data_IF_565801830178
#
_entry.id   IF_565801830178
#
_cell.length_a   1.000
_cell.length_b   1.000
_cell.length_c   1.000
_cell.angle_alpha   90.00
_cell.angle_beta   90.00
_cell.angle_gamma   90.00
#
_symmetry.space_group_name_H-M   'P 1'
#
loop_
_entity.id
_entity.type
_entity.pdbx_description
1 polymer ?
#
# COMPACT_ATOMS: atom_id res chain seq x y z
N UNK A 1 -47.03 -3.77 -4.74
CA UNK A 1 -45.98 -2.90 -4.14
C UNK A 1 -45.03 -3.22 -4.70
N UNK A 2 -44.23 -3.01 -5.81
CA UNK A 2 -43.33 -3.40 -6.53
C UNK A 2 -42.10 -4.36 -6.01
N UNK A 3 -42.02 -4.85 -6.16
CA UNK A 3 -40.91 -6.43 -5.74
C UNK A 3 -39.72 -5.84 -6.73
N UNK A 4 -39.03 -4.34 -5.75
CA UNK A 4 -37.31 -3.95 -6.45
C UNK A 4 -36.77 -5.05 -6.48
N UNK A 5 -35.76 -5.08 -7.76
CA UNK A 5 -35.15 -6.52 -7.80
C UNK A 5 -33.75 -6.67 -6.70
N UNK A 6 -33.37 -7.74 -6.70
CA UNK A 6 -32.08 -8.33 -5.36
C UNK A 6 -31.06 -7.07 -5.86
N UNK A 7 -30.49 -6.73 -4.79
CA UNK A 7 -29.51 -5.66 -5.40
C UNK A 7 -28.72 -6.52 -5.88
N UNK A 8 -28.01 -5.86 -6.92
CA UNK A 8 -26.76 -6.29 -7.91
C UNK A 8 -25.66 -5.41 -8.13
N UNK A 9 -24.68 -5.70 -6.94
CA UNK A 9 -23.18 -5.20 -7.89
C UNK A 9 -22.78 -5.15 -8.98
N UNK A 10 -22.67 -6.08 -9.71
CA UNK A 10 -22.59 -5.93 -11.12
C UNK A 10 -22.72 -5.16 -11.99
N UNK A 11 -24.55 -4.49 -11.82
CA UNK A 11 -24.91 -3.47 -12.58
C UNK A 11 -24.06 -2.14 -12.32
N UNK A 12 -22.97 -1.82 -11.19
CA UNK A 12 -22.15 -0.72 -10.98
C UNK A 12 -21.55 -0.64 -11.57
N UNK A 13 -20.79 0.54 -12.10
CA UNK A 13 -19.76 0.97 -13.47
C UNK A 13 -18.94 1.84 -12.56
N UNK A 14 -19.23 2.47 -11.25
CA UNK A 14 -18.61 3.57 -10.57
C UNK A 14 -18.89 3.59 -9.50
N UNK A 15 -18.49 4.58 -8.69
CA UNK A 15 -18.55 4.60 -7.47
C UNK A 15 -20.12 4.88 -6.53
N UNK A 16 -20.25 6.10 -7.24
CA UNK A 16 -21.54 6.25 -6.94
C UNK A 16 -22.94 5.39 -7.23
N UNK A 17 -22.89 4.29 -8.68
CA UNK A 17 -23.84 3.51 -9.01
C UNK A 17 -23.69 2.40 -7.52
N UNK A 18 -22.18 2.14 -7.18
CA UNK A 18 -22.02 1.12 -6.66
C UNK A 18 -22.78 1.79 -4.73
N UNK A 19 -22.27 2.69 -4.67
CA UNK A 19 -23.18 2.94 -3.40
C UNK A 19 -24.48 3.10 -3.54
N UNK A 20 -25.20 3.02 -4.79
CA UNK A 20 -26.93 3.51 -4.90
C UNK A 20 -27.26 1.81 -4.54
N UNK A 21 -26.20 0.77 -5.02
CA UNK A 21 -26.59 -0.99 -5.06
C UNK A 21 -26.58 -0.93 -3.00
N UNK A 22 -25.78 -0.73 -2.46
CA UNK A 22 -25.52 -0.79 -1.06
C UNK A 22 -26.60 -0.04 -0.05
N UNK A 23 -27.32 1.19 -1.00
CA UNK A 23 -28.34 1.80 -0.34
C UNK A 23 -29.63 0.49 -0.75
N UNK A 24 -29.93 0.33 -1.31
CA UNK A 24 -30.69 -0.93 -1.96
C UNK A 24 -30.71 -2.29 -1.20
N UNK A 25 -29.57 -2.40 -1.24
CA UNK A 25 -29.33 -3.95 -0.23
C UNK A 25 -29.48 -3.57 1.12
N UNK A 26 -29.45 -2.40 1.70
CA UNK A 26 -29.46 -1.88 3.36
C UNK A 26 -31.29 -2.04 3.55
N UNK A 27 -32.15 -1.21 2.26
CA UNK A 27 -33.40 -1.28 2.05
C UNK A 27 -34.03 -2.53 2.27
N UNK A 28 -33.51 -3.36 1.16
CA UNK A 28 -33.90 -5.36 1.34
C UNK A 28 -33.73 -5.43 2.43
N UNK A 29 -32.72 -5.39 3.12
CA UNK A 29 -32.67 -6.02 4.30
C UNK A 29 -33.19 -5.64 5.48
N UNK A 30 -33.94 -4.69 5.62
CA UNK A 30 -35.03 -4.15 6.31
C UNK A 30 -34.44 -3.68 7.64
N UNK A 31 -33.00 -3.27 7.70
CA UNK A 31 -32.44 -3.22 9.06
C UNK A 31 -32.18 -1.43 9.21
N UNK A 32 -32.25 -1.47 10.70
CA UNK A 32 -31.66 -0.15 10.61
C UNK A 32 -29.60 -0.21 11.07
N UNK A 33 -29.07 1.04 11.25
CA UNK A 33 -28.12 1.10 11.09
C UNK A 33 -27.46 0.70 12.88
N UNK A 34 -28.27 0.36 13.67
CA UNK A 34 -27.89 0.33 14.89
C UNK A 34 -28.31 -1.60 14.72
N UNK A 35 -28.63 -2.01 14.05
CA UNK A 35 -29.58 -3.75 14.42
C UNK A 35 -28.18 -4.38 13.30
N UNK A 36 -27.61 -3.37 12.24
CA UNK A 36 -26.70 -3.75 11.37
C UNK A 36 -24.93 -3.96 12.43
N UNK A 37 -24.79 -2.79 13.36
CA UNK A 37 -24.08 -3.03 13.89
C UNK A 37 -23.74 -4.13 15.03
N UNK A 38 -24.91 -4.14 15.66
CA UNK A 38 -25.26 -5.19 16.30
C UNK A 38 -24.64 -6.72 15.93
N UNK A 39 -25.48 -7.12 14.90
CA UNK A 39 -24.99 -8.61 13.68
C UNK A 39 -23.65 -8.16 13.35
N UNK A 40 -23.02 -7.51 12.86
CA UNK A 40 -21.73 -7.48 12.99
C UNK A 40 -20.87 -7.99 14.07
N UNK A 41 -21.02 -7.32 15.49
CA UNK A 41 -20.68 -7.65 16.60
C UNK A 41 -21.03 -8.90 17.36
N UNK A 42 -21.81 -9.83 16.95
CA UNK A 42 -21.88 -10.87 17.36
C UNK A 42 -21.61 -11.83 16.35
N UNK A 43 -20.84 -10.78 15.09
CA UNK A 43 -19.38 -12.19 14.24
C UNK A 43 -18.21 -11.73 14.60
N UNK A 44 -18.16 -10.95 15.57
CA UNK A 44 -16.41 -10.26 16.11
C UNK A 44 -16.49 -9.37 15.04
N UNK A 45 -17.37 -8.78 14.26
CA UNK A 45 -16.43 -7.60 13.07
C UNK A 45 -17.41 -6.15 13.89
N UNK A 46 -16.38 -5.35 13.59
CA UNK A 46 -16.67 -3.90 13.78
C UNK A 46 -17.34 -2.98 12.76
N UNK A 47 -18.47 -2.81 12.58
CA UNK A 47 -19.30 -2.09 11.86
C UNK A 47 -19.73 -0.94 12.60
N UNK A 48 -19.53 0.23 12.81
CA UNK A 48 -19.58 1.76 13.11
C UNK A 48 -20.73 2.29 12.83
N UNK A 49 -22.06 2.50 13.41
CA UNK A 49 -23.40 3.13 13.27
C UNK A 49 -22.91 4.40 12.36
N UNK A 50 -22.25 5.46 12.44
CA UNK A 50 -21.72 6.81 12.06
C UNK A 50 -21.16 6.97 10.87
N UNK A 51 -20.04 5.79 11.13
CA UNK A 51 -19.45 4.97 9.63
C UNK A 51 -20.06 4.59 8.61
N UNK A 52 -20.52 3.72 8.96
CA UNK A 52 -21.67 3.35 7.92
C UNK A 52 -22.81 4.34 7.10
N UNK A 53 -23.27 4.74 8.32
CA UNK A 53 -24.35 6.13 8.15
C UNK A 53 -23.71 7.18 6.57
N UNK A 54 -22.60 7.37 7.22
CA UNK A 54 -21.58 8.48 6.54
C UNK A 54 -21.30 7.77 4.91
N UNK A 55 -20.50 6.40 5.11
CA UNK A 55 -20.24 6.04 3.64
C UNK A 55 -21.55 6.03 2.81
N UNK A 56 -22.72 5.33 3.10
CA UNK A 56 -24.02 5.01 2.42
C UNK A 56 -24.11 6.69 2.14
N UNK A 57 -23.92 7.86 2.62
CA UNK A 57 -24.19 9.35 2.46
C UNK A 57 -23.14 9.66 0.99
N UNK A 58 -22.25 9.22 0.65
CA UNK A 58 -21.16 9.39 0.20
C UNK A 58 -21.37 8.21 -0.76
N UNK A 59 -20.63 9.22 -2.06
CA UNK A 59 -21.03 8.42 -3.28
C UNK A 59 -19.00 7.92 -3.94
N UNK A 60 -18.25 7.91 -2.67
CA UNK A 60 -16.71 7.09 -2.38
C UNK A 60 -17.08 5.37 -2.47
N UNK A 61 -16.40 4.87 -3.21
CA UNK A 61 -16.13 3.60 -2.49
C UNK A 61 -15.84 3.00 -0.93
N UNK A 62 -16.85 2.41 -0.38
CA UNK A 62 -16.41 2.13 1.00
C UNK A 62 -14.93 1.01 0.95
N UNK A 63 -13.90 0.89 2.01
CA UNK A 63 -12.86 0.25 2.12
C UNK A 63 -13.83 -1.19 2.18
N UNK A 64 -12.75 -1.89 1.94
CA UNK A 64 -13.27 -3.42 1.31
C UNK A 64 -13.75 -4.03 2.55
N UNK A 65 -13.21 -3.93 4.19
CA UNK A 65 -13.75 -4.69 5.37
C UNK A 65 -14.69 -4.30 5.80
N UNK A 66 -15.37 -2.87 5.82
CA UNK A 66 -16.42 -2.15 5.85
C UNK A 66 -17.60 -2.90 5.19
N UNK A 67 -17.38 -3.04 3.54
CA UNK A 67 -18.15 -3.20 2.82
C UNK A 67 -18.73 -5.20 3.25
N UNK A 68 -17.47 -5.31 3.35
CA UNK A 68 -17.69 -7.05 3.44
C UNK A 68 -18.51 -6.94 4.94
N UNK A 69 -18.35 -6.68 5.92
CA UNK A 69 -19.09 -6.41 7.32
C UNK A 69 -20.54 -6.15 7.16
N UNK A 70 -20.71 -5.24 5.94
CA UNK A 70 -21.97 -4.41 6.09
C UNK A 70 -22.69 -5.35 5.51
N UNK A 71 -21.92 -6.48 3.98
CA UNK A 71 -22.97 -6.99 3.42
C UNK A 71 -22.89 -8.51 4.05
N UNK A 72 -22.16 -8.77 5.06
CA UNK A 72 -22.80 -10.26 6.10
C UNK A 72 -23.47 -9.67 7.02
N UNK A 73 -23.54 -8.30 7.35
CA UNK A 73 -24.64 -8.08 8.93
C UNK A 73 -26.03 -7.54 8.03
N UNK A 74 -25.97 -7.85 6.53
CA UNK A 74 -27.44 -7.54 5.69
C UNK A 74 -27.95 -9.11 5.57
N UNK A 75 -27.43 -9.97 5.59
CA UNK A 75 -27.91 -11.09 5.75
C UNK A 75 -27.31 -11.75 4.20
N UNK A 76 -26.39 -11.20 3.95
CA UNK A 76 -25.94 -11.26 2.18
C UNK A 76 -24.46 -12.34 2.42
N UNK A 77 -23.98 -13.10 3.33
CA UNK A 77 -22.09 -13.68 3.58
C UNK A 77 -22.33 -14.38 2.83
N UNK A 78 -22.84 -15.37 1.61
CA UNK A 78 -22.15 -15.71 0.88
C UNK A 78 -21.69 -14.52 -0.74
N UNK A 79 -22.48 -13.33 -0.58
CA UNK A 79 -21.94 -12.68 -1.75
C UNK A 79 -21.26 -11.49 -1.27
N UNK A 80 -20.38 -11.91 0.07
CA UNK A 80 -19.27 -11.02 -0.08
C UNK A 80 -18.07 -10.72 -0.93
N UNK A 81 -17.89 -12.32 -1.62
CA UNK A 81 -16.64 -11.75 -2.88
C UNK A 81 -16.76 -11.22 -3.96
N UNK A 82 -18.29 -11.70 -4.38
CA UNK A 82 -18.82 -10.73 -5.92
C UNK A 82 -18.49 -9.41 -5.14
N UNK A 83 -19.36 -8.58 -3.97
CA UNK A 83 -19.37 -7.13 -3.73
C UNK A 83 -18.27 -6.60 -4.05
N UNK A 84 -16.90 -7.66 -3.58
CA UNK A 84 -15.63 -6.65 -2.97
C UNK A 84 -14.85 -6.73 -4.74
N UNK A 85 -14.63 -8.17 -5.79
CA UNK A 85 -14.76 -7.78 -6.45
C UNK A 85 -15.23 -6.66 -7.55
N UNK A 86 -16.54 -6.78 -7.59
CA UNK A 86 -17.06 -5.49 -8.12
C UNK A 86 -16.50 -4.22 -7.60
N UNK A 87 -16.19 -3.90 -6.64
CA UNK A 87 -15.55 -2.64 -5.86
C UNK A 87 -14.22 -2.58 -6.54
N UNK A 88 -13.25 -3.63 -6.67
CA UNK A 88 -11.89 -3.77 -6.55
C UNK A 88 -11.54 -3.61 -8.07
N UNK A 89 -12.47 -3.95 -9.11
CA UNK A 89 -13.31 -3.90 -10.75
C UNK A 89 -12.86 -2.29 -10.45
N UNK A 90 -14.21 -1.40 -10.25
CA UNK A 90 -14.18 0.01 -9.91
C UNK A 90 -13.21 0.69 -9.37
N UNK A 91 -12.65 -0.17 -8.54
CA UNK A 91 -11.42 1.06 -8.12
C UNK A 91 -10.09 1.06 -8.78
N UNK A 92 -9.77 -0.10 -9.66
CA UNK A 92 -8.86 -0.05 -11.16
C UNK A 92 -9.13 0.58 -12.32
N UNK A 93 -10.40 1.08 -12.03
CA UNK A 93 -10.66 1.56 -13.41
C UNK A 93 -10.45 3.18 -13.25
N UNK A 94 -10.46 3.09 -12.02
CA UNK A 94 -10.76 4.74 -11.28
C UNK A 94 -9.09 5.03 -11.33
N UNK A 95 -8.18 4.31 -11.82
CA UNK A 95 -6.56 3.75 -11.22
C UNK A 95 -5.75 4.48 -12.52
N UNK A 96 -6.96 4.03 -13.68
CA UNK A 96 -6.12 3.95 -15.29
C UNK A 96 -6.03 5.68 -15.75
N UNK A 97 -4.36 5.48 -15.89
CA UNK A 97 -4.14 7.14 -16.30
C UNK A 97 -4.50 7.36 -17.57
N UNK A 98 -5.07 8.42 -17.34
CA UNK A 98 -5.14 9.69 -18.51
C UNK A 98 -4.36 8.89 -19.75
N UNK A 99 -4.80 8.74 -21.03
CA UNK A 99 -3.60 8.52 -22.31
C UNK A 99 -2.88 9.36 -21.97
N UNK A 100 -1.44 8.84 -22.41
CA UNK A 100 -0.60 10.29 -22.66
C UNK A 100 -1.20 10.61 -23.92
N UNK A 101 -0.79 12.47 -23.96
CA UNK A 101 -0.94 12.90 -25.43
C UNK A 101 -0.59 12.35 -26.17
N UNK A 102 -1.24 12.15 -27.10
CA UNK A 102 -0.88 11.76 -28.51
C UNK A 102 0.37 12.47 -29.01
N UNK A 103 1.39 12.62 -29.30
CA UNK A 103 2.49 13.43 -29.75
C UNK A 103 1.51 13.52 -31.07
N UNK A 104 1.46 14.77 -31.86
CA UNK A 104 1.45 14.83 -32.99
C UNK A 104 2.13 14.52 -33.81
N UNK A 105 2.23 13.64 -35.25
CA UNK A 105 3.27 13.04 -35.94
C UNK A 105 3.73 14.63 -36.49
N UNK A 106 4.54 15.05 -36.03
CA UNK A 106 5.36 15.80 -37.08
C UNK A 106 6.31 15.10 -38.31
N UNK A 107 5.25 15.43 -39.27
CA UNK A 107 5.69 14.88 -40.76
C UNK A 107 6.65 15.87 -41.15
N UNK A 108 8.07 15.77 -40.74
CA UNK A 108 9.14 16.99 -40.81
C UNK A 108 10.13 16.46 -42.41
N UNK A 109 9.37 17.00 -43.50
CA UNK A 109 10.31 16.86 -44.94
C UNK A 109 11.55 17.44 -44.37
N UNK A 110 12.43 16.35 -44.17
CA UNK A 110 13.89 16.73 -44.52
C UNK A 110 14.84 15.20 -44.71
N UNK A 111 15.16 14.88 -45.92
CA UNK A 111 16.14 15.86 -46.80
C UNK A 111 17.30 14.91 -46.50
N UNK A 112 17.78 14.58 -48.14
CA UNK A 112 18.97 13.49 -47.55
C UNK A 112 19.79 13.65 -47.82
N UNK A 113 20.75 12.74 -47.13
CA UNK A 113 22.04 12.08 -47.71
C UNK A 113 22.53 10.85 -46.72
N UNK A 114 22.93 9.65 -47.30
CA UNK A 114 23.93 9.46 -47.33
C UNK A 114 24.77 8.03 -46.32
N UNK A 115 25.11 6.93 -47.02
CA UNK A 115 26.26 6.28 -46.82
C UNK A 115 25.87 4.77 -46.23
N UNK A 116 26.24 4.08 -47.21
CA UNK A 116 26.21 2.51 -47.35
C UNK A 116 27.53 2.07 -46.10
N UNK A 117 27.27 1.20 -45.86
CA UNK A 117 28.22 -0.19 -46.04
C UNK A 117 27.96 -1.09 -44.71
N UNK A 118 27.48 -2.30 -45.23
CA UNK A 118 27.27 -4.01 -44.69
C UNK A 118 29.14 -4.39 -44.63
N UNK A 119 29.88 -5.25 -44.08
CA UNK A 119 30.20 -6.20 -44.09
C UNK A 119 30.39 -7.18 -42.45
N UNK A 120 30.15 -7.86 -42.34
CA UNK A 120 30.70 -9.48 -41.79
C UNK A 120 31.88 -9.76 -41.86
N UNK A 121 32.11 -10.56 -40.55
CA UNK A 121 33.14 -12.37 -40.19
C UNK A 121 34.22 -11.78 -39.66
N UNK A 122 34.14 -12.89 -38.57
CA UNK A 122 35.77 -13.70 -38.54
C UNK A 122 37.08 -13.68 -37.88
N UNK A 123 36.81 -14.66 -36.22
CA UNK A 123 38.09 -15.19 -36.44
C UNK A 123 39.23 -15.16 -35.82
N UNK A 124 39.67 -15.55 -34.56
CA UNK A 124 41.15 -16.40 -34.45
C UNK A 124 41.84 -16.09 -33.52
N UNK A 125 42.11 -16.17 -32.13
CA UNK A 125 43.69 -15.63 -31.56
C UNK A 125 43.72 -15.74 -30.09
N UNK A 126 44.11 -17.49 -30.30
CA UNK A 126 44.47 -18.18 -28.73
C UNK A 126 45.31 -17.75 -27.89
N UNK A 127 45.57 -17.76 -26.99
CA UNK A 127 46.51 -17.87 -25.67
C UNK A 127 46.75 -18.10 -24.23
N UNK A 128 47.03 -19.24 -23.94
CA UNK A 128 47.48 -19.50 -22.55
C UNK A 128 46.88 -19.86 -21.74
N UNK A 129 47.10 -21.40 -21.45
CA UNK A 129 46.59 -21.73 -20.03
C UNK A 129 48.29 -21.49 -19.17
N UNK A 130 47.97 -21.48 -18.06
CA UNK A 130 48.85 -21.56 -16.48
C UNK A 130 48.02 -21.83 -15.35
N UNK A 131 47.85 -22.63 -14.82
CA UNK A 131 47.61 -22.76 -13.68
C UNK A 131 48.43 -22.51 -12.14
N UNK A 132 47.62 -22.61 -11.18
CA UNK A 132 48.59 -22.56 -9.98
C UNK A 132 47.98 -21.75 -8.89
N UNK A 133 47.22 -22.85 -7.60
CA UNK A 133 47.44 -22.67 -6.14
C UNK A 133 46.18 -21.85 -5.52
N UNK A 134 45.32 -22.57 -4.80
CA UNK A 134 44.87 -22.58 -3.28
C UNK A 134 45.74 -21.38 -2.28
N UNK A 135 44.82 -20.63 -1.61
CA UNK A 135 44.93 -20.49 -0.64
C UNK A 135 43.63 -20.16 0.18
N UNK A 136 43.63 -21.56 0.60
CA UNK A 136 42.20 -21.75 1.86
C UNK A 136 42.73 -21.11 3.10
N UNK A 137 42.38 -19.39 3.71
CA UNK A 137 42.64 -18.65 4.47
C UNK A 137 41.60 -18.84 5.05
N UNK A 138 41.64 -19.71 6.16
CA UNK A 138 40.81 -19.84 7.73
C UNK A 138 40.89 -18.89 8.31
N UNK A 139 40.65 -17.62 9.33
CA UNK A 139 40.42 -17.06 9.83
C UNK A 139 38.86 -16.93 10.98
N UNK A 140 39.42 -17.68 11.75
CA UNK A 140 38.53 -18.37 12.88
C UNK A 140 39.08 -17.00 14.01
N UNK A 141 38.86 -16.34 14.57
CA UNK A 141 38.98 -15.53 15.53
C UNK A 141 37.76 -14.81 16.24
N UNK A 142 36.94 -15.48 16.91
CA UNK A 142 35.74 -14.87 17.95
C UNK A 142 36.68 -13.81 18.91
N UNK A 143 36.29 -13.06 18.92
CA UNK A 143 36.45 -11.76 20.36
C UNK A 143 34.90 -11.43 20.68
N UNK A 144 34.55 -11.28 22.27
CA UNK A 144 33.29 -10.80 22.21
C UNK A 144 33.23 -9.15 22.82
N UNK A 145 32.62 -8.63 21.87
CA UNK A 145 32.58 -6.86 22.31
C UNK A 145 31.51 -6.52 21.92
N UNK A 146 30.17 -6.39 22.84
CA UNK A 146 29.40 -5.53 23.15
C UNK A 146 28.20 -5.71 22.16
N UNK A 147 27.10 -5.92 22.13
CA UNK A 147 25.87 -5.85 22.16
C UNK A 147 25.25 -4.65 21.93
N UNK A 148 25.87 -3.60 21.23
CA UNK A 148 25.77 -1.66 20.89
C UNK A 148 25.25 -2.37 19.58
N UNK A 149 24.02 -2.34 19.20
CA UNK A 149 23.57 -2.05 17.91
C UNK A 149 23.12 -1.10 17.71
N UNK A 150 23.20 -0.28 16.80
CA UNK A 150 22.25 1.25 16.64
C UNK A 150 20.98 1.06 16.93
N UNK A 151 20.64 2.21 18.00
CA UNK A 151 19.76 2.42 19.03
C UNK A 151 18.22 2.15 18.02
N UNK A 152 17.55 1.27 17.88
CA UNK A 152 16.41 1.25 17.44
C UNK A 152 15.63 2.13 17.25
N UNK A 153 14.90 2.71 16.35
CA UNK A 153 14.10 3.73 15.65
C UNK A 153 13.02 3.88 17.12
N UNK A 154 12.88 5.17 17.15
CA UNK A 154 12.09 4.98 18.68
C UNK A 154 10.60 5.20 18.06
N UNK A 155 9.79 5.12 19.07
CA UNK A 155 8.88 5.03 18.94
C UNK A 155 8.28 6.85 18.97
N UNK A 156 7.06 7.07 18.21
CA UNK A 156 7.07 8.60 17.71
C UNK A 156 5.98 8.65 16.87
N UNK A 157 5.73 9.70 16.63
CA UNK A 157 4.86 10.41 15.18
C UNK A 157 6.03 10.76 13.92
N UNK A 158 5.63 10.33 12.78
CA UNK A 158 6.42 10.38 11.63
C UNK A 158 5.83 10.93 10.11
N UNK A 159 6.54 11.52 9.45
CA UNK A 159 6.63 11.23 7.95
C UNK A 159 7.62 10.64 7.51
N UNK A 160 6.40 9.80 6.83
CA UNK A 160 7.91 8.27 6.13
C UNK A 160 8.09 9.16 4.65
N UNK A 161 9.62 9.27 4.45
CA UNK A 161 9.99 10.20 3.01
C UNK A 161 11.05 9.24 2.85
N UNK A 162 10.12 8.68 1.25
CA UNK A 162 11.38 8.15 0.73
C UNK A 162 12.80 8.36 0.02
N UNK A 163 13.94 7.96 0.13
CA UNK A 163 14.91 8.03 0.57
C UNK A 163 15.93 8.68 -1.36
N UNK A 164 15.15 7.86 -2.03
CA UNK A 164 15.06 8.17 -3.61
C UNK A 164 14.17 8.96 -4.00
N UNK A 165 13.56 9.90 -3.75
CA UNK A 165 12.73 10.72 -4.40
C UNK A 165 12.40 12.04 -3.45
N UNK A 166 12.37 12.34 -1.67
CA UNK A 166 12.23 12.78 -0.75
C UNK A 166 10.82 13.37 -0.90
N UNK A 167 9.97 12.44 -1.39
CA UNK A 167 8.16 12.35 -1.49
C UNK A 167 8.06 11.67 -0.28
N UNK A 168 6.75 11.98 0.46
CA UNK A 168 6.20 11.37 1.15
C UNK A 168 5.31 9.96 1.01
N UNK A 169 5.00 9.02 2.02
CA UNK A 169 4.01 7.95 1.70
C UNK A 169 2.66 8.97 1.93
N UNK A 170 1.69 8.58 1.59
CA UNK A 170 0.58 9.14 1.84
C UNK A 170 -0.61 7.84 0.66
N UNK A 171 -1.65 8.38 1.38
CA UNK A 171 -3.15 8.00 0.74
C UNK A 171 -3.62 8.98 -0.61
N UNK A 172 -4.23 9.06 -1.54
CA UNK A 172 -5.05 9.38 -2.31
C UNK A 172 -6.14 10.49 -1.98
N UNK A 173 -6.48 11.34 -1.62
CA UNK A 173 -8.00 11.89 -1.11
C UNK A 173 -8.92 11.76 -2.16
N UNK A 174 -9.94 11.65 -1.68
CA UNK A 174 -11.24 11.03 -2.26
C UNK A 174 -11.67 9.17 -2.69
N UNK A 175 -10.51 8.23 -2.60
CA UNK A 175 -10.39 7.21 -3.07
C UNK A 175 -11.02 6.40 -2.46
N UNK A 176 -11.19 6.35 -1.06
CA UNK A 176 -11.49 5.64 0.08
C UNK A 176 -10.84 4.00 0.04
N UNK A 177 -9.89 3.83 -1.13
CA UNK A 177 -9.19 2.28 -0.88
C UNK A 177 -8.39 2.10 0.04
N UNK A 178 -7.12 3.44 0.95
CA UNK A 178 -6.35 3.07 1.68
C UNK A 178 -5.00 3.25 0.66
N UNK A 179 -4.79 2.46 -0.38
CA UNK A 179 -3.87 2.52 -1.16
C UNK A 179 -2.73 3.91 -0.94
N UNK A 180 -1.76 3.53 -0.98
CA UNK A 180 -0.65 4.19 -0.28
C UNK A 180 0.59 4.50 -1.58
N UNK A 181 0.76 5.90 -2.10
CA UNK A 181 1.44 5.92 -2.99
C UNK A 181 2.38 7.38 -2.39
N UNK A 182 3.29 7.98 -3.29
CA UNK A 182 4.27 8.86 -2.86
C UNK A 182 3.82 10.41 -2.94
N UNK A 183 3.78 11.67 -2.42
CA UNK A 183 3.61 13.17 -2.74
C UNK A 183 4.29 13.71 -1.92
N UNK A 184 4.08 15.09 -2.30
CA UNK A 184 4.70 16.08 -1.62
C UNK A 184 4.53 16.33 0.27
N UNK A 185 5.48 16.11 0.76
CA UNK A 185 5.32 15.50 1.99
C UNK A 185 4.50 17.04 2.89
N UNK A 186 4.04 18.10 2.36
CA UNK A 186 3.49 19.07 3.12
C UNK A 186 1.98 18.66 3.25
N UNK A 187 1.61 18.23 1.96
CA UNK A 187 0.12 17.89 1.92
C UNK A 187 0.08 15.77 2.20
N UNK A 188 1.00 15.38 2.31
CA UNK A 188 0.78 13.86 2.76
C UNK A 188 0.20 13.69 3.84
N UNK A 189 -0.89 13.01 3.61
CA UNK A 189 -1.72 12.17 4.34
C UNK A 189 -2.09 10.84 4.67
N UNK A 190 -2.13 9.73 5.81
CA UNK A 190 -2.20 10.67 6.99
C UNK A 190 -0.36 10.80 7.72
N UNK A 191 -0.24 10.53 8.43
CA UNK A 191 0.84 10.65 9.62
C UNK A 191 0.88 9.41 10.02
N UNK A 192 2.12 9.12 10.41
CA UNK A 192 2.33 7.80 11.10
C UNK A 192 2.58 7.96 12.18
N UNK A 193 2.12 6.95 13.41
CA UNK A 193 2.66 6.75 14.58
C UNK A 193 3.63 5.18 14.31
N UNK A 194 4.86 5.63 15.11
CA UNK A 194 5.60 4.18 15.06
C UNK A 194 5.31 3.37 16.39
N UNK A 195 4.55 2.49 16.86
CA UNK A 195 4.72 2.24 17.66
C UNK A 195 5.11 0.37 17.75
N UNK A 196 6.32 0.24 18.77
CA UNK A 196 6.70 -1.31 19.32
C UNK A 196 5.94 -2.12 19.38
N UNK A 197 5.91 -3.68 18.87
CA UNK A 197 5.24 -4.77 19.23
C UNK A 197 6.33 -5.41 19.83
N UNK A 198 5.97 -6.60 20.03
CA UNK A 198 7.05 -7.54 20.89
C UNK A 198 7.95 -8.02 19.54
N UNK A 199 9.15 -8.69 20.55
CA UNK A 199 10.23 -9.10 19.40
C UNK A 199 11.17 -8.25 18.73
N UNK A 200 10.77 -6.53 18.92
CA UNK A 200 11.43 -5.71 18.12
C UNK A 200 10.86 -5.54 16.57
N UNK A 201 9.63 -5.91 16.54
CA UNK A 201 9.03 -5.50 15.78
C UNK A 201 7.81 -4.11 15.91
N UNK A 202 7.29 -3.52 14.92
CA UNK A 202 6.74 -2.44 14.89
C UNK A 202 5.12 -2.33 14.27
N UNK A 203 4.55 -2.02 14.68
CA UNK A 203 3.29 -1.77 14.16
C UNK A 203 3.45 -0.01 13.93
N UNK A 204 2.94 0.46 12.55
CA UNK A 204 2.81 1.71 12.19
C UNK A 204 1.16 1.99 11.72
N UNK A 205 1.08 2.98 12.73
CA UNK A 205 -0.71 2.94 12.65
C UNK A 205 -0.41 4.65 11.71
N UNK A 206 -1.41 4.40 10.51
CA UNK A 206 -1.63 5.75 10.05
C UNK A 206 -3.15 6.65 10.87
N UNK A 207 -2.52 7.83 10.95
CA UNK A 207 -3.07 8.87 12.12
C UNK A 207 -3.82 9.72 10.82
N UNK A 208 -5.07 9.52 10.05
CA UNK A 208 -5.71 10.16 8.89
C UNK A 208 -6.64 11.22 9.40
N UNK A 209 -6.55 12.69 9.01
CA UNK A 209 -7.30 13.57 9.80
C UNK A 209 -8.68 13.52 9.56
N UNK A 210 -9.03 12.76 8.46
CA UNK A 210 -10.39 12.54 8.53
C UNK A 210 -10.90 11.60 8.85
N UNK A 211 -10.24 9.83 8.22
CA UNK A 211 -10.82 8.38 8.59
C UNK A 211 -10.54 7.86 10.10
N UNK A 212 -9.46 8.59 10.76
CA UNK A 212 -9.21 8.22 12.29
C UNK A 212 -7.58 7.56 12.13
N UNK A 213 -7.84 6.85 13.28
CA UNK A 213 -6.52 5.47 12.65
C UNK A 213 -7.27 4.12 11.59
N UNK A 214 -5.69 4.19 11.43
CA UNK A 214 -6.13 2.90 10.84
C UNK A 214 -4.56 1.77 11.02
N UNK A 215 -4.10 1.36 10.07
CA UNK A 215 -2.86 0.73 10.01
C UNK A 215 -2.11 0.72 8.89
N UNK A 216 -0.76 0.86 8.83
CA UNK A 216 -0.37 0.69 7.10
C UNK A 216 -0.05 -1.09 7.51
N UNK A 217 -0.11 -1.35 6.17
CA UNK A 217 0.19 -3.09 5.80
C UNK A 217 0.25 -3.32 4.52
N UNK A 218 0.39 -4.26 4.18
CA UNK A 218 0.43 -5.22 2.55
C UNK A 218 -1.76 -4.93 2.39
N UNK A 219 -1.80 -4.52 0.95
CA UNK A 219 -3.20 -4.99 0.52
C UNK A 219 -3.78 -6.05 0.71
N UNK A 220 -5.00 -6.24 1.48
CA UNK A 220 -5.60 -7.55 1.33
C UNK A 220 -5.01 -8.44 2.48
N UNK A 221 -3.46 -7.95 3.15
CA UNK A 221 -2.18 -9.08 3.47
C UNK A 221 -2.04 -9.88 2.17
N UNK A 222 -1.75 -9.68 1.40
CA UNK A 222 -1.62 -10.40 -0.08
C UNK A 222 0.23 -10.76 -0.02
N UNK A 223 0.21 -11.70 -0.12
CA UNK A 223 1.73 -12.86 -0.20
C UNK A 223 2.30 -11.96 -1.72
N UNK A 224 1.68 -11.69 -2.99
CA UNK A 224 1.91 -11.79 -3.83
C UNK A 224 2.81 -10.40 -4.27
N UNK A 225 4.15 -10.69 -5.06
CA UNK A 225 5.23 -9.39 -5.34
C UNK A 225 4.41 -8.68 -6.03
N UNK A 226 4.01 -6.77 -5.66
CA UNK A 226 4.18 -6.41 -6.15
C UNK A 226 2.66 -5.72 -5.86
N UNK A 227 2.16 -6.51 -4.55
CA UNK A 227 1.45 -6.14 -4.02
C UNK A 227 1.35 -4.98 -3.48
N UNK A 228 0.32 -3.81 -3.26
CA UNK A 228 0.78 -2.66 -2.65
C UNK A 228 -0.13 -2.22 -1.47
N UNK A 229 1.27 -1.45 -1.04
CA UNK A 229 0.65 -1.27 0.36
C UNK A 229 -0.63 -0.15 0.87
N UNK A 230 -1.21 -0.81 1.42
CA UNK A 230 -2.13 0.06 1.90
C UNK A 230 -2.41 0.50 3.83
N UNK A 231 -3.10 1.57 3.61
CA UNK A 231 -3.26 1.87 5.04
C UNK A 231 -5.05 1.72 4.80
N UNK A 232 -5.33 0.62 6.27
CA UNK A 232 -6.94 0.25 7.07
C UNK A 232 -6.84 -0.32 8.18
N UNK A 233 -7.89 -0.49 8.51
CA UNK A 233 -8.39 -0.63 10.12
C UNK A 233 -7.20 -1.57 10.35
N UNK A 234 -6.82 -1.70 11.72
CA UNK A 234 -6.01 -2.37 12.47
C UNK A 234 -6.52 -3.69 12.93
N UNK A 235 -5.60 -5.18 13.24
CA UNK A 235 -5.95 -6.35 13.42
C UNK A 235 -6.37 -7.19 12.24
N UNK A 236 -6.70 -6.86 10.87
CA UNK A 236 -7.22 -7.92 10.38
C UNK A 236 -6.24 -8.48 9.01
N UNK A 237 -4.89 -8.05 9.11
CA UNK A 237 -4.17 -8.55 8.16
C UNK A 237 -3.15 -9.35 8.74
N UNK A 238 -3.05 -9.46 9.84
CA UNK A 238 -2.35 -10.17 10.60
C UNK A 238 -0.53 -10.06 10.80
N UNK A 239 0.43 -11.02 10.57
CA UNK A 239 1.69 -10.10 9.96
C UNK A 239 1.92 -9.34 8.87
N UNK A 240 1.16 -9.25 7.78
CA UNK A 240 1.06 -7.99 6.90
C UNK A 240 1.14 -6.47 7.33
N UNK A 241 0.37 -6.83 8.92
CA UNK A 241 0.39 -5.21 9.32
C UNK A 241 1.77 -4.50 10.84
N UNK A 242 2.68 -5.75 10.45
CA UNK A 242 3.45 -6.00 11.36
C UNK A 242 5.20 -5.88 10.51
N UNK A 243 6.00 -5.25 10.97
CA UNK A 243 6.69 -4.51 10.10
C UNK A 243 8.46 -5.00 11.45
N UNK A 244 9.21 -5.56 10.36
CA UNK A 244 10.77 -5.23 10.84
C UNK A 244 11.32 -3.77 10.08
N UNK A 245 12.32 -3.20 10.67
CA UNK A 245 12.77 -2.37 10.30
C UNK A 245 14.23 -2.30 10.36
N UNK A 246 14.84 -2.76 9.31
CA UNK A 246 16.46 -2.86 8.88
C UNK A 246 17.05 -1.05 8.67
N UNK A 247 18.09 -1.00 9.41
CA UNK A 247 18.77 0.53 9.15
C UNK A 247 19.72 -0.16 7.93
N UNK A 248 19.51 0.91 7.17
CA UNK A 248 20.63 1.25 6.18
C UNK A 248 21.39 2.74 6.04
N UNK A 249 23.18 2.14 6.02
CA UNK A 249 23.64 3.18 5.78
C UNK A 249 24.05 3.78 7.40
N UNK A 250 25.47 4.67 7.46
CA UNK A 250 25.64 4.93 8.69
C UNK A 250 26.43 6.22 8.27
N UNK A 251 26.45 7.28 9.06
CA UNK A 251 25.65 7.83 10.15
C UNK A 251 24.38 8.12 9.60
N UNK A 252 23.70 9.06 8.67
CA UNK A 252 22.27 9.45 7.96
C UNK A 252 21.88 8.33 7.53
N UNK A 253 21.79 7.33 7.74
CA UNK A 253 20.73 6.27 7.23
C UNK A 253 19.44 6.38 6.84
N UNK A 254 18.82 5.27 6.06
CA UNK A 254 17.33 5.45 6.50
C UNK A 254 16.98 3.46 7.01
N UNK A 255 15.77 3.19 6.27
CA UNK A 255 15.36 2.09 6.83
C UNK A 255 15.01 1.20 5.83
N UNK A 256 14.87 0.11 6.14
CA UNK A 256 14.26 -0.58 4.88
C UNK A 256 13.08 -1.40 5.72
N UNK A 257 12.13 -1.37 5.65
CA UNK A 257 10.85 -1.81 5.92
C UNK A 257 9.92 -2.82 5.24
N UNK A 258 10.06 -3.64 6.29
CA UNK A 258 9.70 -5.35 5.98
C UNK A 258 8.32 -5.98 6.28
N UNK A 259 7.50 -6.13 5.93
CA UNK A 259 6.29 -6.81 6.44
C UNK A 259 6.96 -8.15 6.80
N UNK A 260 6.52 -8.67 8.20
CA UNK A 260 6.40 -10.05 8.50
C UNK A 260 5.98 -10.90 7.58
N UNK A 261 5.23 -10.96 7.61
CA UNK A 261 4.90 -12.29 6.57
C UNK A 261 5.14 -12.45 5.48
N UNK A 262 5.93 -11.62 4.57
CA UNK A 262 6.49 -12.08 3.18
C UNK A 262 7.91 -11.76 3.41
N UNK A 263 8.20 -10.74 4.47
CA UNK A 263 9.93 -10.17 4.24
C UNK A 263 10.25 -9.61 3.06
N UNK A 264 9.53 -8.94 2.48
CA UNK A 264 9.77 -8.06 1.38
C UNK A 264 9.99 -6.85 1.37
N UNK A 265 10.43 -6.33 0.56
CA UNK A 265 10.60 -4.21 0.97
C UNK A 265 9.80 -3.98 0.37
N UNK A 266 8.86 -2.52 1.66
CA UNK A 266 8.49 -1.89 1.29
C UNK A 266 9.04 -0.86 0.12
N UNK A 267 8.46 -0.51 -1.25
CA UNK A 267 9.28 -0.26 -2.57
C UNK A 267 8.69 1.17 -2.94
N UNK A 268 9.19 1.85 -3.68
CA UNK A 268 8.70 2.79 -4.59
C UNK A 268 9.21 2.09 -5.95
N UNK A 269 8.66 1.51 -6.64
CA UNK A 269 8.98 1.17 -7.86
C UNK A 269 10.23 1.67 -9.00
N UNK A 270 11.46 1.20 -8.90
CA UNK A 270 12.32 2.12 -9.61
C UNK A 270 12.85 3.63 -9.11
N UNK A 271 13.05 3.36 -8.13
CA UNK A 271 13.11 4.80 -7.25
C UNK A 271 12.90 6.03 -7.75
N UNK A 272 11.37 6.06 -8.35
CA UNK A 272 10.80 6.63 -9.69
C UNK A 272 10.54 8.22 -8.54
N UNK A 273 10.76 9.16 -8.74
CA UNK A 273 10.67 10.56 -8.06
C UNK A 273 9.11 11.38 -8.81
N UNK A 274 8.31 10.21 -9.45
CA UNK A 274 7.30 10.79 -9.54
C UNK A 274 6.17 10.68 -8.61
N UNK A 275 5.26 11.76 -8.42
CA UNK A 275 4.32 12.11 -7.27
C UNK A 275 3.32 10.81 -7.70
N UNK A 276 2.47 10.38 -6.96
CA UNK A 276 1.44 9.18 -7.28
C UNK A 276 2.02 7.88 -7.31
N UNK A 277 3.15 7.50 -7.62
CA UNK A 277 3.94 6.64 -7.99
C UNK A 277 3.20 5.68 -6.52
N UNK A 278 2.85 4.39 -6.91
CA UNK A 278 2.36 3.13 -6.37
C UNK A 278 3.60 3.06 -4.86
N UNK A 279 3.23 2.68 -4.00
CA UNK A 279 4.48 1.72 -3.02
C UNK A 279 4.18 0.28 -3.10
N UNK A 280 4.93 -0.52 -3.14
CA UNK A 280 4.31 -1.72 -3.62
C UNK A 280 5.46 -2.72 -2.47
N UNK A 281 4.93 -3.75 -2.32
CA UNK A 281 5.76 -5.16 -1.65
C UNK A 281 7.02 -5.93 -2.96
N UNK A 282 8.10 -5.73 -2.63
CA UNK A 282 8.55 -6.05 -3.79
C UNK A 282 9.84 -6.90 -3.06
N UNK A 283 10.61 -7.96 -4.11
CA UNK A 283 12.00 -8.36 -3.50
C UNK A 283 13.22 -7.23 -3.03
N UNK A 284 14.00 -7.46 -1.78
CA UNK A 284 14.27 -6.72 -1.10
C UNK A 284 15.78 -6.46 -2.16
N UNK A 285 16.18 -6.03 -2.66
CA UNK A 285 17.50 -5.24 -3.23
C UNK A 285 18.62 -4.57 -2.59
N UNK A 286 19.73 -4.99 -2.88
CA UNK A 286 20.75 -4.07 -2.50
C UNK A 286 20.86 -3.05 -2.96
N UNK A 287 21.36 -1.87 -2.36
CA UNK A 287 21.82 -0.53 -3.04
C UNK A 287 20.43 0.79 -3.28
N UNK A 288 19.36 -0.49 -3.43
CA UNK A 288 17.91 0.16 -4.39
C UNK A 288 17.28 1.50 -3.31
N UNK A 289 17.64 2.78 -3.13
CA UNK A 289 17.54 3.29 -2.78
C UNK A 289 15.72 3.64 -2.50
N UNK A 290 15.65 3.37 -3.40
CA UNK A 290 13.41 2.71 -3.60
C UNK A 290 13.15 2.24 -2.74
N UNK A 291 13.69 1.62 -1.76
CA UNK A 291 13.28 0.63 -0.77
C UNK A 291 13.95 1.36 0.69
N UNK A 292 14.23 2.34 0.98
CA UNK A 292 14.97 3.30 1.91
C UNK A 292 14.53 4.36 2.01
N UNK A 293 13.68 4.28 3.25
CA UNK A 293 13.00 5.59 4.06
C UNK A 293 13.41 6.43 4.94
N UNK A 294 12.97 7.51 5.34
CA UNK A 294 13.25 8.08 6.26
C UNK A 294 12.39 8.56 6.79
N UNK A 295 12.23 8.52 8.29
CA UNK A 295 11.14 8.27 9.41
C UNK A 295 11.57 9.91 10.16
N UNK A 296 10.91 10.89 9.41
CA UNK A 296 10.86 12.35 9.97
C UNK A 296 9.86 12.68 10.89
N UNK A 297 10.60 13.17 11.98
CA UNK A 297 9.79 13.23 12.92
C UNK A 297 8.59 14.57 12.84
N UNK A 298 7.41 14.32 13.45
CA UNK A 298 6.39 15.41 13.12
C UNK A 298 5.78 15.56 14.53
N UNK A 299 5.20 16.70 14.54
CA UNK A 299 4.36 16.70 16.09
C UNK A 299 2.92 16.05 15.46
N UNK A 300 2.12 14.79 16.67
CA UNK A 300 1.41 14.44 16.74
C UNK A 300 -0.07 15.15 16.35
N UNK A 301 -1.11 14.77 15.61
CA UNK A 301 -1.89 15.82 15.26
C UNK A 301 -3.13 15.85 16.10
N UNK A 302 -3.55 16.93 16.67
CA UNK A 302 -4.05 17.29 18.04
C UNK A 302 -5.50 16.85 18.16
N UNK A 303 -5.93 16.93 16.64
CA UNK A 303 -7.42 15.83 16.90
C UNK A 303 -7.45 14.61 16.25
N UNK A 304 -7.22 13.28 16.54
CA UNK A 304 -7.61 12.11 15.29
C UNK A 304 -9.08 11.61 15.92
N UNK A 305 -9.89 11.60 14.93
CA UNK A 305 -10.96 11.23 14.74
C UNK A 305 -11.20 9.49 15.73
N UNK A 306 -11.00 9.52 17.09
CA UNK A 306 -11.57 8.51 17.40
C UNK A 306 -12.66 7.65 17.01
N UNK A 307 -12.64 6.80 16.01
CA UNK A 307 -13.10 5.49 15.57
C UNK A 307 -13.18 4.77 16.84
N UNK A 308 -13.96 5.14 17.92
CA UNK A 308 -14.04 4.29 18.75
C UNK A 308 -15.03 3.20 17.67
N UNK A 309 -14.92 2.14 17.95
CA UNK A 309 -15.83 0.72 17.75
C UNK A 309 -17.14 1.06 18.84
N UNK A 310 -17.64 1.47 19.21
CA UNK A 310 -18.83 0.93 19.88
C UNK A 310 -20.34 0.64 18.94
#
# INVERSE_FOLDING_TARGET
MGRQGEPDPQAARDAAEFVAQLRQLKEAAGLTYRQLEARAAECGEVLPRSTLADVLRQDTLPRAELLAAFVRASGQRDRVQEWLTVRERIASQQQEPPPPPRKPARIGRYGRALGVLLVLLTLAGSGVYITGRTNSGSQKAQGPTGSGGPPALAPGTYRIRSAASSLCLTERDGQGTGNVYQADCRSSVPTYALEEADGGTYRIRGLHPVFGYGCLGVGNGSSMGGAQMADDYCGHRGAAETFHLQREGTPAGGYRVMPLHTRACVSVPGSSAQQWAPVLQLPCAAGDAGQVFHFDPVASPRAIPTMSSN
#
